data_IF_378836340340
#
_entry.id   IF_378836340340
#
_cell.length_a   1.000
_cell.length_b   1.000
_cell.length_c   1.000
_cell.angle_alpha   90.00
_cell.angle_beta   90.00
_cell.angle_gamma   90.00
#
_symmetry.space_group_name_H-M   'P 1'
#
loop_
_entity.id
_entity.type
_entity.pdbx_description
1 polymer ?
#
# COMPACT_ATOMS: atom_id res chain seq x y z
N UNK A 1 6.34 -8.29 36.31
CA UNK A 1 5.30 -8.58 36.33
C UNK A 1 4.67 -9.05 34.95
N UNK A 2 4.19 -10.24 34.46
CA UNK A 2 3.62 -10.18 33.10
C UNK A 2 2.99 -9.51 31.94
N UNK A 3 2.66 -10.19 30.84
CA UNK A 3 2.34 -11.44 30.09
C UNK A 3 3.07 -11.33 28.91
N UNK A 4 2.91 -12.51 28.77
CA UNK A 4 3.55 -13.57 27.33
C UNK A 4 2.27 -13.13 26.34
N UNK A 5 2.06 -13.96 25.22
CA UNK A 5 1.28 -13.40 24.04
C UNK A 5 0.48 -15.22 24.23
N UNK A 6 -0.33 -14.96 24.38
CA UNK A 6 -1.19 -16.57 23.90
C UNK A 6 -1.28 -17.43 22.85
N UNK A 7 -1.49 -18.03 22.56
CA UNK A 7 -1.57 -19.08 21.16
C UNK A 7 -3.41 -19.03 20.67
N UNK A 8 -3.49 -18.23 19.76
CA UNK A 8 -4.87 -18.46 19.28
C UNK A 8 -4.90 -19.90 18.24
N UNK A 9 -6.35 -20.43 18.96
CA UNK A 9 -6.76 -21.47 18.20
C UNK A 9 -6.87 -21.45 16.76
N UNK A 10 -6.79 -22.48 15.69
CA UNK A 10 -7.34 -22.44 14.68
C UNK A 10 -9.03 -22.38 14.49
N UNK A 11 -8.99 -21.36 13.51
CA UNK A 11 -10.55 -21.36 13.62
C UNK A 11 -10.52 -22.58 12.21
N UNK A 12 -12.01 -23.35 12.28
CA UNK A 12 -12.20 -24.69 10.91
C UNK A 12 -12.62 -23.58 9.85
N UNK A 13 -11.88 -23.26 8.71
CA UNK A 13 -12.09 -22.73 7.66
C UNK A 13 -13.79 -23.48 6.76
N UNK A 14 -14.85 -22.38 6.83
CA UNK A 14 -15.83 -22.82 6.07
C UNK A 14 -15.45 -23.60 4.70
N UNK A 15 -15.98 -24.64 4.12
CA UNK A 15 -16.04 -25.34 3.44
C UNK A 15 -16.87 -24.76 2.39
N UNK A 16 -16.40 -24.01 1.57
CA UNK A 16 -17.30 -23.64 0.59
C UNK A 16 -18.28 -25.03 -0.40
N UNK A 17 -19.63 -24.80 -0.52
CA UNK A 17 -20.65 -26.45 -0.79
C UNK A 17 -20.09 -25.66 -2.57
N UNK A 18 -19.82 -27.03 -3.02
CA UNK A 18 -19.86 -27.25 -4.68
C UNK A 18 -20.78 -27.90 -5.16
N UNK A 19 -21.81 -27.57 -5.44
CA UNK A 19 -23.02 -28.12 -6.12
C UNK A 19 -22.37 -28.66 -7.40
N UNK A 20 -21.95 -30.24 -7.89
CA UNK A 20 -21.36 -30.23 -9.58
C UNK A 20 -22.38 -31.21 -9.45
N UNK A 21 -23.56 -31.11 -10.68
CA UNK A 21 -24.49 -32.20 -11.06
C UNK A 21 -23.80 -33.10 -12.43
N UNK A 22 -23.78 -33.83 -13.22
CA UNK A 22 -23.80 -34.55 -14.38
C UNK A 22 -24.56 -33.90 -15.19
N UNK A 23 -24.33 -33.44 -16.44
CA UNK A 23 -24.93 -32.89 -17.56
C UNK A 23 -26.20 -34.19 -17.79
N UNK A 24 -27.75 -33.60 -17.33
CA UNK A 24 -28.53 -34.40 -17.88
C UNK A 24 -29.12 -33.91 -18.78
N UNK A 25 -29.87 -34.93 -20.42
CA UNK A 25 -30.26 -34.45 -21.78
C UNK A 25 -31.62 -34.16 -21.38
N UNK A 26 -32.45 -32.92 -21.32
CA UNK A 26 -33.57 -32.71 -21.38
C UNK A 26 -34.42 -33.56 -22.47
N UNK A 27 -35.39 -34.92 -22.63
CA UNK A 27 -36.40 -35.18 -23.57
C UNK A 27 -36.81 -34.19 -24.41
N UNK A 28 -36.24 -34.34 -25.41
CA UNK A 28 -37.02 -33.69 -26.72
C UNK A 28 -38.60 -33.45 -26.86
N UNK A 29 -38.79 -32.11 -26.55
CA UNK A 29 -40.29 -31.90 -26.82
C UNK A 29 -40.41 -31.74 -28.05
N UNK A 30 -41.27 -32.16 -28.82
CA UNK A 30 -42.46 -32.07 -29.96
C UNK A 30 -43.02 -30.92 -30.07
N UNK A 31 -41.92 -29.75 -31.20
CA UNK A 31 -42.38 -28.88 -31.43
C UNK A 31 -43.79 -28.48 -32.47
N UNK A 32 -44.77 -29.81 -32.62
CA UNK A 32 -46.27 -29.51 -33.07
C UNK A 32 -47.27 -30.09 -32.34
N UNK A 33 -48.16 -29.43 -32.50
CA UNK A 33 -49.67 -30.42 -31.89
C UNK A 33 -50.22 -31.39 -32.68
N UNK A 34 -49.82 -32.58 -32.35
CA UNK A 34 -50.41 -33.69 -33.72
C UNK A 34 -52.05 -33.91 -33.35
N UNK A 35 -52.63 -34.16 -34.83
CA UNK A 35 -54.20 -34.21 -35.02
C UNK A 35 -54.58 -35.13 -33.79
N UNK A 36 -56.31 -34.54 -34.09
CA UNK A 36 -56.99 -35.90 -32.64
C UNK A 36 -57.43 -37.02 -34.04
N UNK A 37 -56.94 -38.07 -33.71
CA UNK A 37 -57.80 -39.80 -34.35
C UNK A 37 -56.83 -40.32 -34.71
N UNK A 38 -56.80 -41.22 -33.42
CA UNK A 38 -56.51 -42.65 -32.79
C UNK A 38 -56.48 -43.38 -31.63
N UNK A 39 -57.37 -43.91 -31.33
CA UNK A 39 -56.76 -45.02 -30.06
C UNK A 39 -56.45 -44.66 -29.12
N UNK A 40 -56.90 -45.19 -27.50
CA UNK A 40 -56.30 -44.79 -26.49
C UNK A 40 -55.05 -45.72 -25.90
N UNK A 41 -53.86 -45.51 -26.11
CA UNK A 41 -52.52 -45.62 -25.88
C UNK A 41 -52.61 -45.23 -24.09
N UNK A 42 -52.15 -45.95 -23.03
CA UNK A 42 -52.38 -45.68 -21.73
C UNK A 42 -51.81 -45.16 -21.23
N UNK A 43 -51.63 -43.34 -21.17
CA UNK A 43 -50.94 -42.64 -20.77
C UNK A 43 -50.55 -42.98 -19.13
N UNK A 44 -49.34 -43.15 -18.94
CA UNK A 44 -49.79 -43.04 -17.32
C UNK A 44 -49.58 -41.95 -16.74
N UNK A 45 -50.78 -41.48 -15.78
CA UNK A 45 -50.97 -40.31 -15.59
C UNK A 45 -49.42 -39.67 -14.83
N UNK A 46 -49.06 -38.36 -15.67
CA UNK A 46 -48.24 -37.26 -15.08
C UNK A 46 -48.51 -36.93 -13.52
N UNK A 47 -47.54 -38.28 -12.59
CA UNK A 47 -47.43 -37.96 -11.66
C UNK A 47 -47.10 -36.56 -10.91
N UNK A 48 -47.87 -35.67 -11.43
CA UNK A 48 -47.99 -34.26 -10.47
C UNK A 48 -47.60 -34.50 -9.10
N UNK A 49 -46.04 -34.62 -8.72
CA UNK A 49 -45.64 -34.85 -7.18
C UNK A 49 -45.83 -33.29 -7.15
N UNK A 50 -46.84 -33.18 -5.83
CA UNK A 50 -47.28 -32.05 -4.73
C UNK A 50 -46.08 -31.96 -3.83
N UNK A 51 -45.70 -31.16 -4.09
CA UNK A 51 -44.33 -30.29 -3.25
C UNK A 51 -44.96 -30.63 -2.09
N UNK A 52 -45.67 -31.23 -1.63
CA UNK A 52 -46.29 -30.94 -0.47
C UNK A 52 -45.60 -32.65 0.43
N UNK A 53 -45.58 -33.61 -0.40
CA UNK A 53 -45.21 -34.98 -0.25
C UNK A 53 -43.59 -35.25 -0.82
N UNK A 54 -42.71 -34.06 -1.34
CA UNK A 54 -41.56 -34.57 -1.75
C UNK A 54 -40.62 -33.93 -0.41
N UNK A 55 -39.58 -35.65 0.02
CA UNK A 55 -38.76 -35.76 1.21
C UNK A 55 -37.48 -34.59 0.84
N UNK A 56 -37.72 -33.98 -0.29
CA UNK A 56 -36.47 -32.97 0.19
C UNK A 56 -36.56 -31.70 0.82
N UNK A 57 -38.01 -31.51 0.56
CA UNK A 57 -38.83 -30.31 1.17
C UNK A 57 -39.37 -30.29 2.76
N UNK A 58 -37.91 -29.57 3.29
CA UNK A 58 -37.88 -29.66 4.94
C UNK A 58 -39.51 -28.44 5.19
N UNK A 59 -40.79 -29.22 5.63
CA UNK A 59 -41.93 -28.38 6.00
C UNK A 59 -41.51 -27.68 7.46
N UNK A 60 -40.61 -26.94 8.25
CA UNK A 60 -40.51 -26.33 9.54
C UNK A 60 -39.80 -25.06 9.30
N UNK A 61 -39.93 -24.82 11.03
CA UNK A 61 -38.91 -23.48 10.79
C UNK A 61 -37.41 -24.08 11.12
N UNK A 62 -36.51 -23.65 10.49
CA UNK A 62 -34.94 -23.97 10.39
C UNK A 62 -34.12 -24.01 11.17
N UNK A 63 -35.02 -23.36 12.23
CA UNK A 63 -33.57 -22.81 13.58
C UNK A 63 -33.55 -23.63 14.90
N UNK A 64 -34.48 -25.04 14.56
CA UNK A 64 -34.28 -25.70 15.59
C UNK A 64 -33.52 -26.83 15.25
N UNK A 65 -32.87 -27.17 14.61
CA UNK A 65 -31.78 -28.44 14.02
C UNK A 65 -30.31 -28.36 14.81
N UNK A 66 -30.32 -27.71 16.10
CA UNK A 66 -29.25 -27.89 16.33
C UNK A 66 -28.98 -28.59 17.92
N UNK A 67 -29.87 -28.78 18.03
CA UNK A 67 -29.90 -30.03 19.03
C UNK A 67 -29.47 -31.86 18.78
N UNK A 68 -28.34 -31.88 18.87
CA UNK A 68 -27.77 -33.64 18.84
C UNK A 68 -28.65 -34.09 19.75
N UNK A 69 -29.25 -34.70 19.49
CA UNK A 69 -29.92 -36.06 20.47
C UNK A 69 -29.17 -37.40 20.57
N UNK A 70 -28.60 -37.65 21.81
CA UNK A 70 -28.04 -38.23 22.04
C UNK A 70 -29.19 -39.43 23.05
N UNK A 71 -29.62 -40.17 21.39
CA UNK A 71 -30.49 -41.01 22.46
C UNK A 71 -30.70 -41.85 20.96
N UNK A 72 -29.98 -43.01 20.93
CA UNK A 72 -30.12 -43.98 19.19
C UNK A 72 -31.54 -45.20 20.29
N UNK A 73 -32.87 -44.61 20.35
CA UNK A 73 -33.51 -46.13 21.22
C UNK A 73 -34.87 -45.35 20.28
N UNK A 74 -35.31 -44.89 19.43
CA UNK A 74 -37.16 -44.33 19.08
C UNK A 74 -36.97 -44.51 17.63
N UNK A 75 -36.04 -45.41 16.76
CA UNK A 75 -36.15 -45.83 15.43
C UNK A 75 -36.50 -47.39 15.54
N UNK A 76 -36.07 -48.28 16.50
CA UNK A 76 -36.47 -49.66 16.76
C UNK A 76 -37.78 -49.97 16.36
N UNK A 77 -38.89 -49.17 17.09
CA UNK A 77 -40.22 -49.70 17.04
C UNK A 77 -40.67 -49.27 15.26
N UNK A 78 -40.14 -47.91 14.44
CA UNK A 78 -40.83 -48.17 13.57
C UNK A 78 -40.43 -48.85 12.63
N UNK A 79 -38.95 -49.43 12.53
CA UNK A 79 -38.38 -50.06 11.89
C UNK A 79 -39.26 -51.34 11.97
N UNK A 80 -39.70 -52.00 12.91
CA UNK A 80 -40.36 -53.40 13.14
C UNK A 80 -41.85 -52.97 12.47
N UNK A 81 -42.26 -51.93 12.64
CA UNK A 81 -43.77 -51.99 12.16
C UNK A 81 -43.72 -51.58 10.53
N UNK A 82 -42.70 -51.33 9.94
CA UNK A 82 -42.52 -51.51 8.41
C UNK A 82 -41.73 -53.34 8.23
N UNK A 83 -41.47 -53.81 9.18
CA UNK A 83 -41.11 -55.40 9.20
C UNK A 83 -42.09 -56.17 9.00
N UNK A 84 -42.83 -55.81 10.10
CA UNK A 84 -44.04 -56.52 10.12
C UNK A 84 -45.30 -56.19 8.94
N UNK A 85 -45.13 -54.87 8.46
CA UNK A 85 -46.26 -54.63 7.98
C UNK A 85 -46.03 -55.42 6.53
N UNK A 86 -44.52 -55.67 6.07
CA UNK A 86 -44.00 -56.00 4.63
C UNK A 86 -44.07 -57.52 5.00
N UNK A 87 -44.01 -58.19 5.93
CA UNK A 87 -44.57 -59.73 6.02
C UNK A 87 -45.77 -59.90 6.58
N UNK A 88 -46.91 -58.94 6.73
CA UNK A 88 -48.11 -59.08 6.39
C UNK A 88 -48.97 -58.94 5.23
N UNK A 89 -47.62 -58.13 4.05
CA UNK A 89 -47.96 -57.85 3.24
C UNK A 89 -47.52 -59.39 2.01
N UNK A 90 -46.84 -59.81 2.25
CA UNK A 90 -46.26 -61.03 1.93
C UNK A 90 -47.24 -61.87 2.27
N UNK A 91 -47.56 -62.15 3.40
CA UNK A 91 -48.74 -63.08 3.64
C UNK A 91 -49.82 -62.89 3.30
N UNK A 92 -50.04 -61.69 2.61
CA UNK A 92 -51.56 -61.74 2.09
C UNK A 92 -51.11 -62.16 0.65
N UNK A 93 -50.13 -61.63 0.16
CA UNK A 93 -49.56 -62.34 -0.97
C UNK A 93 -49.83 -63.95 -1.24
N UNK A 94 -49.21 -64.27 -0.70
CA UNK A 94 -49.10 -65.79 -0.42
C UNK A 94 -50.67 -66.77 -0.17
N UNK A 95 -51.60 -65.56 1.12
CA UNK A 95 -52.89 -66.09 0.89
C UNK A 95 -54.07 -66.09 -0.85
N UNK A 96 -53.25 -64.90 -1.12
CA UNK A 96 -54.19 -64.91 -2.12
C UNK A 96 -53.87 -65.57 -3.27
N UNK A 97 -52.52 -65.96 -3.30
CA UNK A 97 -51.98 -67.23 -4.40
C UNK A 97 -52.41 -68.44 -4.08
N UNK A 98 -52.66 -68.74 -2.06
CA UNK A 98 -53.28 -70.53 -2.45
C UNK A 98 -55.04 -70.19 -2.78
N UNK A 99 -55.70 -68.95 -2.65
CA UNK A 99 -57.17 -69.21 -2.96
C UNK A 99 -56.96 -69.14 -4.73
N UNK A 100 -56.13 -68.25 -5.29
CA UNK A 100 -55.70 -68.99 -6.96
C UNK A 100 -55.84 -70.10 -6.73
N UNK A 101 -55.33 -71.80 -6.25
CA UNK A 101 -54.91 -72.70 -6.51
C UNK A 101 -56.87 -73.63 -7.56
N UNK A 102 -57.75 -73.14 -7.30
CA UNK A 102 -59.14 -73.55 -8.04
C UNK A 102 -58.75 -73.17 -9.55
N UNK A 103 -58.41 -73.57 -10.77
CA UNK A 103 -58.62 -73.26 -12.19
C UNK A 103 -59.37 -72.56 -12.75
N UNK A 104 -59.45 -71.08 -13.45
CA UNK A 104 -60.74 -70.91 -14.16
C UNK A 104 -61.45 -71.53 -14.54
N UNK A 105 -62.80 -71.34 -14.47
CA UNK A 105 -64.09 -72.10 -14.72
C UNK A 105 -63.78 -71.92 -16.75
N UNK A 106 -64.16 -73.26 -17.13
CA UNK A 106 -64.20 -73.16 -18.58
C UNK A 106 -65.60 -72.45 -18.99
N UNK A 107 -65.03 -71.67 -20.23
CA UNK A 107 -65.65 -70.57 -21.28
C UNK A 107 -67.34 -71.50 -21.28
N UNK A 108 -68.29 -70.83 -20.63
CA UNK A 108 -70.06 -71.30 -20.43
C UNK A 108 -70.11 -72.08 -19.40
N UNK A 109 -69.58 -72.01 -18.21
CA UNK A 109 -70.01 -72.58 -17.23
C UNK A 109 -69.48 -71.69 -16.06
N UNK A 110 -70.19 -71.88 -14.97
CA UNK A 110 -69.94 -71.16 -13.74
C UNK A 110 -70.16 -72.20 -12.49
N UNK A 111 -68.45 -71.44 -11.60
CA UNK A 111 -68.52 -73.05 -10.44
C UNK A 111 -69.46 -72.11 -9.22
N UNK A 112 -70.35 -73.12 -8.31
CA UNK A 112 -71.36 -72.86 -7.57
C UNK A 112 -70.57 -73.43 -6.67
N UNK A 113 -70.30 -73.12 -5.47
CA UNK A 113 -70.21 -73.66 -4.31
C UNK A 113 -70.56 -74.43 -3.35
N UNK A 114 -70.32 -75.56 -2.89
CA UNK A 114 -70.72 -76.68 -2.27
C UNK A 114 -70.38 -76.79 -0.64
N UNK A 115 -71.43 -76.78 -0.04
CA UNK A 115 -70.71 -76.85 1.37
C UNK A 115 -69.93 -78.71 1.76
N UNK A 116 -68.63 -78.20 2.05
CA UNK A 116 -67.72 -79.25 2.27
C UNK A 116 -67.17 -79.23 3.41
N UNK A 117 -67.94 -78.53 4.32
CA UNK A 117 -67.70 -78.37 6.22
C UNK A 117 -68.50 -79.68 6.87
N UNK A 118 -67.11 -79.86 7.74
CA UNK A 118 -67.92 -81.46 8.30
C UNK A 118 -68.64 -81.87 8.77
N UNK A 119 -69.90 -82.77 8.25
CA UNK A 119 -71.18 -82.51 9.15
C UNK A 119 -71.72 -84.03 9.76
N UNK A 120 -70.44 -84.57 11.03
CA UNK A 120 -70.69 -85.38 11.34
C UNK A 120 -70.26 -85.47 13.12
N UNK A 121 -71.31 -85.57 14.12
CA UNK A 121 -71.35 -85.15 15.39
C UNK A 121 -70.82 -86.60 15.51
N UNK A 122 -69.69 -86.76 16.84
CA UNK A 122 -69.44 -87.42 17.54
C UNK A 122 -70.35 -87.98 18.61
N UNK A 123 -71.11 -89.20 18.50
CA UNK A 123 -72.01 -89.79 19.61
C UNK A 123 -70.70 -90.64 20.95
N UNK A 124 -70.55 -89.93 22.10
CA UNK A 124 -70.01 -90.39 23.17
C UNK A 124 -70.63 -91.71 23.95
N UNK A 125 -71.11 -92.85 23.42
CA UNK A 125 -72.02 -93.54 23.92
C UNK A 125 -71.28 -94.73 23.99
N UNK A 126 -70.99 -95.03 25.37
CA UNK A 126 -69.86 -96.20 25.86
C UNK A 126 -71.09 -97.60 25.95
N UNK A 127 -70.56 -98.75 25.06
CA UNK A 127 -71.51 -99.99 25.13
C UNK A 127 -71.22 -100.80 26.32
N UNK A 128 -71.35 -101.87 27.10
CA UNK A 128 -71.54 -102.27 28.15
C UNK A 128 -70.87 -103.25 27.80
N UNK A 129 -69.40 -103.95 28.19
CA UNK A 129 -69.02 -104.94 27.68
C UNK A 129 -69.34 -106.31 28.50
N UNK A 130 -69.34 -107.68 27.93
CA UNK A 130 -69.96 -108.41 28.64
C UNK A 130 -68.75 -109.57 28.52
N UNK A 131 -68.21 -110.32 29.63
CA UNK A 131 -67.12 -110.84 30.17
C UNK A 131 -67.36 -112.42 29.89
N UNK A 132 -66.87 -112.51 29.09
CA UNK A 132 -67.07 -114.54 28.82
C UNK A 132 -65.67 -114.93 29.37
N UNK A 133 -65.09 -115.77 30.16
CA UNK A 133 -63.79 -116.33 30.50
C UNK A 133 -64.49 -117.58 29.59
N UNK A 134 -62.33 -117.42 29.02
CA UNK A 134 -62.42 -118.40 28.22
C UNK A 134 -60.53 -118.99 28.61
N UNK A 135 -60.11 -120.45 29.75
CA UNK A 135 -59.17 -120.70 29.69
C UNK A 135 -58.19 -121.37 28.70
N UNK A 136 -57.09 -121.22 28.51
CA UNK A 136 -55.98 -121.73 28.42
C UNK A 136 -54.80 -120.78 27.77
N UNK A 137 -53.45 -120.82 28.47
CA UNK A 137 -52.33 -121.03 27.80
C UNK A 137 -52.02 -119.74 27.43
N UNK A 138 -50.25 -118.99 28.25
CA UNK A 138 -49.52 -118.12 27.98
C UNK A 138 -48.52 -118.06 26.86
N UNK A 139 -48.94 -117.67 25.37
CA UNK A 139 -48.32 -117.41 24.67
C UNK A 139 -46.92 -116.67 24.83
N UNK A 140 -45.80 -117.43 24.59
CA UNK A 140 -45.03 -116.81 24.25
C UNK A 140 -44.10 -116.63 23.09
N UNK A 141 -43.78 -115.14 22.54
CA UNK A 141 -43.74 -114.30 21.01
C UNK A 141 -42.76 -115.00 20.89
N UNK A 142 -42.77 -115.56 19.47
CA UNK A 142 -42.11 -116.59 18.41
C UNK A 142 -41.10 -115.12 18.05
N UNK A 143 -39.83 -115.54 17.99
CA UNK A 143 -39.12 -114.27 17.33
C UNK A 143 -39.62 -114.60 15.69
N UNK A 144 -39.13 -112.95 15.15
CA UNK A 144 -40.07 -113.01 14.04
C UNK A 144 -38.86 -113.93 12.87
N UNK A 145 -39.56 -114.86 12.39
CA UNK A 145 -39.22 -115.31 11.80
C UNK A 145 -38.30 -114.61 10.22
N UNK A 146 -36.55 -115.01 10.08
CA UNK A 146 -35.72 -113.94 9.48
C UNK A 146 -36.41 -113.91 8.03
N UNK A 147 -36.14 -112.91 7.00
CA UNK A 147 -37.10 -112.78 6.07
C UNK A 147 -35.84 -113.33 4.83
N UNK A 148 -36.15 -113.98 3.94
CA UNK A 148 -36.08 -114.71 3.15
C UNK A 148 -35.47 -113.98 2.21
N UNK A 149 -33.80 -113.55 1.87
CA UNK A 149 -33.42 -112.46 0.95
C UNK A 149 -33.14 -114.01 -0.23
N UNK A 150 -33.22 -113.76 -1.54
CA UNK A 150 -32.59 -114.76 -2.61
C UNK A 150 -31.55 -114.23 -2.81
N UNK A 151 -30.58 -115.17 -3.37
CA UNK A 151 -29.28 -115.07 -3.72
C UNK A 151 -29.13 -114.55 -5.03
N UNK A 152 -28.49 -113.46 -5.03
CA UNK A 152 -28.34 -112.50 -6.38
C UNK A 152 -28.23 -113.43 -7.22
N UNK A 153 -28.96 -113.70 -8.63
CA UNK A 153 -28.24 -114.11 -10.01
C UNK A 153 -28.60 -113.15 -10.83
N UNK A 154 -27.02 -112.92 -11.61
CA UNK A 154 -26.37 -111.52 -12.03
C UNK A 154 -24.92 -111.94 -11.92
N UNK A 155 -24.61 -111.01 -13.40
CA UNK A 155 -23.14 -110.80 -13.28
C UNK A 155 -23.52 -109.13 -13.12
N UNK A 156 -22.80 -108.96 -11.55
CA UNK A 156 -22.07 -107.65 -11.09
C UNK A 156 -20.88 -107.35 -11.86
N UNK A 157 -21.27 -105.96 -12.57
CA UNK A 157 -20.29 -105.50 -13.33
C UNK A 157 -20.27 -103.73 -12.49
N UNK A 158 -18.82 -103.53 -11.87
CA UNK A 158 -18.74 -101.98 -11.37
C UNK A 158 -18.09 -100.98 -11.98
N UNK A 159 -18.65 -99.83 -12.69
CA UNK A 159 -17.78 -99.21 -13.34
C UNK A 159 -17.58 -97.92 -12.27
N UNK A 160 -16.59 -97.59 -12.69
CA UNK A 160 -15.43 -96.27 -12.07
C UNK A 160 -15.43 -95.82 -12.89
N UNK A 161 -14.98 -94.32 -12.64
CA UNK A 161 -14.60 -93.03 -13.19
C UNK A 161 -13.10 -92.89 -12.90
N UNK A 162 -11.76 -92.71 -13.02
CA UNK A 162 -10.95 -92.47 -12.43
C UNK A 162 -10.33 -91.18 -12.41
N UNK A 163 -9.93 -90.42 -11.43
CA UNK A 163 -9.31 -89.35 -11.70
C UNK A 163 -8.32 -89.03 -12.71
N UNK A 164 -9.55 -87.72 -13.30
CA UNK A 164 -8.58 -87.43 -14.74
C UNK A 164 -9.01 -87.95 -15.62
N UNK A 165 -9.92 -88.76 -15.96
CA UNK A 165 -10.54 -89.76 -16.72
C UNK A 165 -11.78 -88.49 -17.85
N UNK A 166 -12.29 -87.48 -17.09
CA UNK A 166 -12.97 -87.11 -17.47
C UNK A 166 -12.86 -85.37 -17.86
N UNK A 167 -10.98 -85.13 -17.62
CA UNK A 167 -10.77 -83.82 -17.92
C UNK A 167 -10.56 -83.80 -18.96
N UNK A 168 -11.39 -82.25 -19.17
CA UNK A 168 -11.16 -81.51 -20.46
C UNK A 168 -10.65 -80.26 -20.54
N UNK A 169 -8.99 -79.92 -21.29
CA UNK A 169 -8.10 -79.10 -20.77
C UNK A 169 -8.98 -77.77 -21.38
N UNK A 170 -9.57 -77.74 -22.36
CA UNK A 170 -9.53 -76.76 -22.95
C UNK A 170 -11.18 -75.78 -22.54
N UNK A 171 -11.78 -76.56 -21.68
CA UNK A 171 -13.18 -76.21 -20.79
C UNK A 171 -12.36 -75.63 -19.35
N UNK A 172 -11.41 -76.23 -18.69
CA UNK A 172 -11.08 -76.12 -17.56
C UNK A 172 -9.92 -74.27 -17.29
N UNK A 173 -9.40 -73.98 -18.71
CA UNK A 173 -8.35 -73.14 -18.31
C UNK A 173 -8.95 -72.11 -18.85
N UNK A 174 -9.75 -71.86 -19.53
CA UNK A 174 -10.98 -70.75 -19.74
C UNK A 174 -10.94 -69.79 -18.83
N UNK A 175 -11.48 -70.51 -17.82
CA UNK A 175 -11.57 -69.28 -16.60
C UNK A 175 -10.49 -68.83 -15.72
N UNK A 176 -9.26 -69.44 -16.01
CA UNK A 176 -7.95 -69.29 -15.40
C UNK A 176 -7.16 -68.19 -16.59
N UNK A 177 -7.63 -68.18 -17.43
CA UNK A 177 -7.29 -67.60 -18.51
C UNK A 177 -7.71 -66.06 -18.67
N UNK A 178 -9.27 -66.29 -18.57
CA UNK A 178 -10.36 -65.03 -18.75
C UNK A 178 -9.23 -64.35 -17.65
N UNK A 179 -9.50 -65.00 -16.33
CA UNK A 179 -8.19 -63.80 -14.94
C UNK A 179 -7.69 -63.45 -14.95
N UNK A 180 -6.52 -64.57 -15.73
CA UNK A 180 -5.08 -63.70 -16.14
C UNK A 180 -5.12 -62.83 -17.43
N UNK A 181 -5.87 -62.80 -18.21
CA UNK A 181 -5.93 -61.66 -19.25
C UNK A 181 -6.65 -60.27 -18.32
N UNK A 182 -8.02 -60.58 -17.75
CA UNK A 182 -8.36 -59.60 -17.74
C UNK A 182 -7.58 -58.97 -16.27
N UNK A 183 -7.30 -59.69 -15.52
CA UNK A 183 -5.62 -58.59 -14.25
C UNK A 183 -4.81 -58.15 -15.39
N UNK A 184 -4.37 -58.76 -16.30
CA UNK A 184 -3.47 -58.20 -16.40
C UNK A 184 -3.51 -57.08 -17.59
N UNK A 185 -4.66 -56.69 -18.28
CA UNK A 185 -5.10 -55.60 -18.67
C UNK A 185 -5.50 -54.85 -17.77
N UNK A 186 -6.50 -54.99 -16.93
CA UNK A 186 -6.64 -54.22 -15.86
C UNK A 186 -5.54 -53.67 -15.11
N UNK A 187 -4.38 -53.96 -14.57
CA UNK A 187 -3.13 -53.58 -14.49
C UNK A 187 -2.55 -52.64 -15.55
N UNK A 188 -1.91 -53.07 -16.41
CA UNK A 188 -1.69 -52.20 -17.57
C UNK A 188 -2.52 -51.15 -18.06
N UNK A 189 -3.98 -51.08 -17.89
CA UNK A 189 -4.50 -49.72 -18.03
C UNK A 189 -4.26 -49.06 -16.69
N UNK A 190 -4.22 -49.27 -15.04
CA UNK A 190 -4.43 -48.61 -14.07
C UNK A 190 -2.76 -47.82 -14.50
N UNK A 191 -1.78 -48.69 -14.78
CA UNK A 191 -0.74 -48.23 -14.82
C UNK A 191 -0.23 -47.01 -15.70
N UNK A 192 -1.05 -47.39 -16.86
CA UNK A 192 -0.37 -46.37 -18.27
C UNK A 192 -1.34 -45.36 -17.61
N UNK A 193 -2.66 -45.34 -17.10
CA UNK A 193 -3.08 -44.13 -16.63
C UNK A 193 -2.64 -43.44 -15.73
N UNK A 194 -1.99 -44.10 -14.83
CA UNK A 194 -1.36 -43.40 -13.30
C UNK A 194 -0.06 -42.81 -13.97
N UNK A 195 0.66 -43.25 -14.68
CA UNK A 195 1.91 -42.55 -15.74
C UNK A 195 1.72 -41.27 -16.65
N UNK A 196 0.67 -41.18 -17.26
CA UNK A 196 -0.10 -40.21 -17.90
C UNK A 196 -0.59 -38.88 -16.71
N UNK A 197 -1.30 -38.85 -15.61
CA UNK A 197 -1.66 -38.24 -14.69
C UNK A 197 -0.45 -37.97 -14.09
N UNK A 198 0.91 -38.79 -13.70
CA UNK A 198 2.25 -38.10 -13.24
C UNK A 198 2.98 -37.00 -14.27
N UNK A 199 2.62 -37.66 -15.38
CA UNK A 199 3.46 -37.00 -16.56
C UNK A 199 2.60 -35.00 -16.97
N UNK A 200 1.43 -35.57 -16.67
CA UNK A 200 0.54 -34.09 -17.16
C UNK A 200 0.77 -33.36 -15.51
N UNK A 201 1.13 -33.85 -14.47
CA UNK A 201 1.23 -33.03 -12.70
C UNK A 201 2.57 -32.32 -12.94
N UNK A 202 3.43 -33.62 -13.71
CA UNK A 202 5.15 -32.52 -13.97
C UNK A 202 4.91 -31.28 -14.84
N UNK A 203 4.13 -31.77 -15.79
CA UNK A 203 3.93 -30.68 -17.20
C UNK A 203 3.45 -29.54 -16.24
N UNK A 204 2.58 -29.18 -15.82
CA UNK A 204 2.22 -28.59 -15.11
C UNK A 204 3.04 -27.70 -14.04
N UNK A 205 3.12 -28.33 -13.15
CA UNK A 205 4.48 -27.93 -12.63
C UNK A 205 5.81 -27.51 -13.16
N UNK A 206 6.16 -27.48 -14.23
CA UNK A 206 7.67 -27.32 -14.95
C UNK A 206 6.79 -25.44 -15.87
N UNK A 207 5.68 -25.59 -16.16
CA UNK A 207 5.46 -24.27 -16.94
C UNK A 207 4.81 -23.03 -15.45
N UNK A 208 4.21 -24.17 -14.63
CA UNK A 208 3.95 -23.26 -13.72
C UNK A 208 5.62 -22.30 -12.68
N UNK A 209 6.82 -23.23 -12.51
CA UNK A 209 7.86 -22.78 -12.17
C UNK A 209 9.12 -21.95 -13.48
N UNK A 210 8.43 -21.84 -14.41
CA UNK A 210 9.37 -21.20 -15.64
C UNK A 210 8.46 -19.82 -15.32
N UNK A 211 6.97 -20.21 -15.66
CA UNK A 211 6.16 -18.43 -15.33
C UNK A 211 6.51 -17.71 -14.39
N UNK A 212 6.71 -18.58 -12.98
CA UNK A 212 7.27 -17.92 -11.44
C UNK A 212 8.31 -17.39 -11.83
N UNK A 213 9.81 -18.12 -12.24
CA UNK A 213 10.28 -17.65 -12.65
C UNK A 213 10.86 -16.47 -13.72
N UNK A 214 10.48 -16.27 -14.43
CA UNK A 214 9.79 -14.91 -15.41
C UNK A 214 9.35 -13.87 -14.70
N UNK A 215 8.43 -14.24 -13.88
CA UNK A 215 7.69 -13.09 -13.09
C UNK A 215 8.63 -12.52 -11.70
N UNK A 216 9.35 -12.95 -11.30
CA UNK A 216 10.49 -13.26 -10.24
C UNK A 216 11.74 -12.15 -10.77
N UNK A 217 11.99 -12.59 -11.93
CA UNK A 217 13.02 -11.86 -13.24
C UNK A 217 12.95 -10.49 -13.40
N UNK A 218 11.55 -10.26 -13.56
CA UNK A 218 10.74 -9.21 -13.74
C UNK A 218 10.67 -8.30 -12.66
N UNK A 219 10.30 -8.55 -11.70
CA UNK A 219 10.24 -7.77 -10.54
C UNK A 219 11.26 -7.33 -9.78
N UNK A 220 11.97 -8.52 -10.21
CA UNK A 220 13.58 -7.79 -9.60
C UNK A 220 13.88 -6.47 -10.56
N UNK A 221 13.84 -6.33 -11.46
CA UNK A 221 14.39 -5.64 -12.65
C UNK A 221 13.03 -4.34 -12.47
N UNK A 222 12.46 -4.82 -11.77
CA UNK A 222 11.84 -3.30 -12.19
C UNK A 222 11.83 -2.59 -10.78
N UNK A 223 12.23 -3.59 -9.75
CA UNK A 223 12.63 -3.02 -8.00
C UNK A 223 13.68 -2.69 -8.18
N UNK A 224 14.96 -2.93 -8.91
CA UNK A 224 16.37 -1.83 -9.93
C UNK A 224 15.87 -0.93 -10.20
N UNK A 225 15.24 -0.41 -11.33
CA UNK A 225 14.77 0.49 -11.87
C UNK A 225 14.29 1.69 -10.62
N UNK A 226 13.41 1.15 -9.90
CA UNK A 226 12.54 1.91 -9.45
C UNK A 226 13.65 2.31 -7.95
N UNK A 227 14.60 1.26 -7.31
CA UNK A 227 15.80 2.13 -6.71
C UNK A 227 16.53 3.30 -7.03
N UNK A 228 16.85 2.99 -8.76
CA UNK A 228 17.66 4.06 -9.45
C UNK A 228 16.72 5.62 -9.40
N UNK A 229 16.05 5.10 -9.82
CA UNK A 229 14.88 6.44 -9.86
C UNK A 229 14.50 6.99 -8.76
N UNK A 230 14.39 6.37 -7.17
CA UNK A 230 14.15 6.84 -6.01
C UNK A 230 15.29 7.57 -5.90
N UNK A 231 16.55 7.00 -6.12
CA UNK A 231 18.29 7.87 -5.30
C UNK A 231 17.73 9.24 -6.38
N UNK A 232 17.58 8.78 -7.82
CA UNK A 232 18.31 10.16 -8.63
C UNK A 232 17.36 11.16 -7.99
N UNK A 233 15.51 10.72 -8.20
CA UNK A 233 14.48 11.86 -7.28
C UNK A 233 15.04 12.53 -5.88
N UNK A 234 16.23 11.59 -5.18
CA UNK A 234 16.08 12.14 -3.77
C UNK A 234 17.65 13.13 -4.06
N UNK A 235 18.55 13.06 -5.00
CA UNK A 235 19.20 13.81 -5.23
C UNK A 235 19.01 15.39 -5.72
N UNK A 236 18.00 14.75 -6.81
CA UNK A 236 17.02 16.12 -6.89
C UNK A 236 16.75 16.82 -6.26
N UNK A 237 15.88 16.48 -5.30
CA UNK A 237 15.28 16.56 -4.67
C UNK A 237 15.98 17.71 -3.14
N UNK A 238 17.09 17.20 -2.99
CA UNK A 238 18.59 18.09 -1.91
C UNK A 238 19.34 19.29 -2.73
N UNK A 239 19.12 18.89 -3.89
CA UNK A 239 19.48 19.92 -4.86
C UNK A 239 18.66 21.15 -5.29
N UNK A 240 17.87 20.86 -5.03
CA UNK A 240 16.22 21.42 -5.03
C UNK A 240 16.29 22.57 -3.61
N UNK A 241 16.55 21.64 -2.57
CA UNK A 241 15.96 22.21 -1.58
C UNK A 241 17.39 23.55 -1.21
N UNK A 242 18.76 23.14 -1.47
CA UNK A 242 19.82 23.39 -1.16
C UNK A 242 19.93 24.93 -2.28
N UNK A 243 18.94 24.76 -3.33
CA UNK A 243 19.13 26.34 -4.45
C UNK A 243 18.33 26.85 -3.34
N UNK A 244 16.95 26.70 -3.22
CA UNK A 244 15.91 27.18 -2.79
C UNK A 244 16.45 28.19 -1.12
N UNK A 245 17.38 27.19 -0.35
CA UNK A 245 18.24 28.43 0.50
C UNK A 245 19.31 29.14 0.53
N UNK A 246 19.80 29.03 -0.76
CA UNK A 246 20.77 29.93 -1.23
C UNK A 246 19.94 31.01 -1.72
N UNK A 247 18.65 30.66 -2.39
CA UNK A 247 18.17 31.93 -3.11
C UNK A 247 17.61 32.64 -2.27
N UNK A 248 16.86 31.54 -0.77
CA UNK A 248 16.43 32.92 0.19
C UNK A 248 17.54 33.54 0.93
N UNK A 249 18.67 33.14 0.89
CA UNK A 249 19.68 33.95 1.83
C UNK A 249 19.97 35.40 0.81
N UNK A 250 20.28 34.75 -0.95
CA UNK A 250 20.26 35.80 -1.35
C UNK A 250 19.38 37.12 -1.70
N UNK A 251 18.13 36.85 -1.35
CA UNK A 251 17.10 37.70 -1.18
C UNK A 251 16.82 38.08 0.28
N UNK A 252 17.03 38.02 0.92
CA UNK A 252 17.37 38.26 2.23
C UNK A 252 18.42 39.34 2.09
N UNK A 253 19.58 39.11 1.69
CA UNK A 253 20.59 39.92 1.52
C UNK A 253 20.25 41.03 0.35
N UNK A 254 20.13 40.85 -0.33
CA UNK A 254 19.56 42.10 -1.32
C UNK A 254 18.41 42.62 -0.64
N UNK A 255 17.65 42.33 0.08
CA UNK A 255 16.63 42.90 0.73
C UNK A 255 16.93 43.61 1.67
N UNK A 256 17.88 43.32 2.53
CA UNK A 256 18.51 44.30 3.61
C UNK A 256 20.05 45.35 3.14
N UNK A 257 20.39 44.88 1.85
CA UNK A 257 20.90 46.17 1.18
C UNK A 257 20.31 47.11 0.73
N UNK A 258 19.35 46.93 0.04
CA UNK A 258 17.89 47.91 -0.60
C UNK A 258 17.71 48.37 0.35
N UNK A 259 17.12 47.54 1.72
CA UNK A 259 16.88 48.54 3.03
C UNK A 259 17.66 49.68 3.42
N UNK A 260 18.96 48.94 3.71
CA UNK A 260 20.30 50.17 4.01
C UNK A 260 20.59 51.15 2.94
N UNK A 261 20.23 50.84 2.38
CA UNK A 261 20.64 52.26 1.05
C UNK A 261 19.38 53.30 1.31
N UNK A 262 18.45 52.71 1.02
CA UNK A 262 17.33 53.69 0.90
C UNK A 262 17.64 54.44 2.85
N UNK A 263 17.38 53.64 3.67
CA UNK A 263 17.69 53.78 4.96
C UNK A 263 18.79 55.17 4.82
N UNK A 264 20.25 55.45 4.54
CA UNK A 264 21.11 55.70 4.50
C UNK A 264 20.91 56.97 3.61
N UNK A 265 20.26 56.87 2.28
CA UNK A 265 19.58 57.67 1.65
C UNK A 265 19.34 59.08 2.06
N UNK A 266 18.08 58.98 3.02
CA UNK A 266 17.43 60.08 4.01
C UNK A 266 18.06 60.24 5.15
N UNK A 267 18.91 59.31 5.56
CA UNK A 267 19.60 59.58 7.02
C UNK A 267 20.69 60.57 6.88
N UNK A 268 21.49 60.24 6.07
CA UNK A 268 22.76 60.94 5.66
C UNK A 268 22.70 62.35 5.83
N UNK A 269 21.55 63.37 4.38
CA UNK A 269 21.14 64.39 4.74
C UNK A 269 20.28 65.07 5.91
N UNK A 270 19.68 64.16 6.61
CA UNK A 270 19.17 64.82 7.75
C UNK A 270 20.54 65.13 8.77
N UNK A 271 20.97 64.06 9.08
CA UNK A 271 22.22 64.02 10.00
C UNK A 271 23.32 65.32 9.56
N UNK A 272 23.50 65.74 8.18
CA UNK A 272 24.38 66.58 8.06
C UNK A 272 23.93 67.70 8.24
N UNK A 273 22.36 67.51 7.62
CA UNK A 273 21.76 68.90 8.12
C UNK A 273 21.19 69.36 9.27
N UNK A 274 21.02 68.64 10.46
CA UNK A 274 21.10 68.74 11.46
C UNK A 274 22.45 68.85 12.24
N UNK A 275 23.63 68.28 11.54
CA UNK A 275 25.45 68.78 12.24
C UNK A 275 25.53 70.16 12.40
N UNK A 276 24.79 70.44 10.92
CA UNK A 276 25.33 72.25 10.23
C UNK A 276 24.19 72.94 10.93
N UNK A 277 22.81 72.88 10.99
CA UNK A 277 22.12 73.51 12.41
C UNK A 277 22.70 73.77 13.93
N UNK A 278 23.40 72.72 14.47
CA UNK A 278 23.37 72.81 15.57
C UNK A 278 25.32 73.46 15.66
N UNK A 279 25.62 73.69 14.19
CA UNK A 279 26.92 74.81 14.10
C UNK A 279 28.15 73.96 14.31
N UNK A 280 28.09 72.17 14.06
CA UNK A 280 29.26 71.51 14.08
C UNK A 280 29.99 72.17 12.98
N UNK A 281 29.51 71.60 11.81
CA UNK A 281 30.48 72.36 11.16
C UNK A 281 30.45 73.91 10.60
N UNK A 282 31.88 74.22 10.62
CA UNK A 282 32.08 75.72 10.70
C UNK A 282 32.96 75.98 9.19
N UNK A 283 33.52 76.67 9.06
CA UNK A 283 33.86 77.76 7.72
C UNK A 283 35.09 78.08 8.26
N UNK A 284 36.29 77.17 8.21
CA UNK A 284 37.64 77.47 8.55
C UNK A 284 38.30 78.91 8.44
N UNK A 285 37.65 79.59 7.34
CA UNK A 285 38.39 81.14 7.10
C UNK A 285 37.18 81.93 8.30
N UNK A 286 35.66 81.63 8.08
CA UNK A 286 35.08 82.40 9.20
C UNK A 286 36.05 81.88 10.99
N UNK A 287 36.24 80.48 11.23
CA UNK A 287 37.04 80.68 12.42
C UNK A 287 38.51 81.40 12.57
N UNK A 288 39.13 81.23 11.82
CA UNK A 288 40.43 81.77 11.59
C UNK A 288 40.26 83.58 11.67
N UNK A 289 39.44 84.04 11.09
CA UNK A 289 39.17 85.41 11.07
C UNK A 289 38.86 85.36 12.68
N UNK A 290 37.96 84.97 12.95
CA UNK A 290 37.04 85.13 14.27
C UNK A 290 38.56 84.97 15.62
N UNK A 291 39.05 84.13 15.42
CA UNK A 291 40.02 83.51 16.30
C UNK A 291 41.30 83.97 16.57
N UNK A 292 42.10 84.91 15.01
CA UNK A 292 43.59 84.83 14.62
C UNK A 292 43.19 86.52 13.92
N UNK A 293 42.54 86.86 13.25
CA UNK A 293 42.73 87.85 12.71
C UNK A 293 41.78 89.03 13.26
N UNK A 294 40.26 89.16 13.67
CA UNK A 294 40.40 89.90 14.97
C UNK A 294 40.48 90.02 15.86
N UNK A 295 41.12 89.68 16.56
CA UNK A 295 41.95 89.71 18.40
C UNK A 295 43.33 90.30 17.61
N UNK A 296 44.40 89.84 16.47
CA UNK A 296 45.38 90.93 15.73
C UNK A 296 44.91 92.23 15.56
N UNK A 297 43.75 92.54 14.72
CA UNK A 297 43.67 93.72 14.55
C UNK A 297 42.95 94.68 15.89
N UNK A 298 42.17 94.31 16.64
CA UNK A 298 42.02 94.54 18.16
C UNK A 298 43.37 95.27 19.05
N UNK A 299 44.24 94.44 18.52
CA UNK A 299 45.61 94.60 19.62
C UNK A 299 46.00 95.81 18.39
N UNK A 300 46.30 95.68 17.20
CA UNK A 300 46.74 97.04 16.17
C UNK A 300 46.45 98.26 16.85
N UNK A 301 45.06 98.38 16.55
CA UNK A 301 44.08 99.44 16.42
C UNK A 301 44.42 100.06 17.83
N UNK A 302 44.73 99.20 19.15
CA UNK A 302 44.83 99.69 20.38
C UNK A 302 46.22 99.91 20.70
N UNK A 303 47.25 99.33 19.98
CA UNK A 303 48.42 100.50 19.45
C UNK A 303 48.63 101.19 19.07
N UNK A 304 47.75 101.74 18.10
CA UNK A 304 47.82 103.36 17.12
C UNK A 304 47.15 104.11 18.35
N UNK A 305 46.10 103.33 18.85
CA UNK A 305 45.71 104.39 20.07
C UNK A 305 46.48 104.84 21.11
N UNK A 306 47.19 103.81 21.50
CA UNK A 306 47.77 104.38 22.80
C UNK A 306 49.55 105.17 22.25
N UNK A 307 49.75 104.95 20.49
CA UNK A 307 50.80 105.66 20.31
C UNK A 307 50.07 107.41 20.03
N UNK A 308 48.81 107.33 19.47
CA UNK A 308 48.20 108.82 19.45
C UNK A 308 47.53 109.15 20.79
N UNK A 309 47.32 108.35 21.82
CA UNK A 309 47.60 109.20 23.47
C UNK A 309 48.72 109.23 24.01
N UNK A 310 49.73 108.38 24.02
CA UNK A 310 51.30 109.03 24.12
C UNK A 310 51.59 110.46 23.29
N UNK A 311 51.00 110.78 22.11
CA UNK A 311 51.66 111.43 21.43
C UNK A 311 50.75 113.10 22.05
N UNK A 312 49.33 112.66 22.52
CA UNK A 312 48.60 113.51 23.28
C UNK A 312 49.13 113.96 24.21
N UNK A 313 49.39 113.08 25.55
CA UNK A 313 49.89 113.61 26.73
C UNK A 313 51.76 114.15 26.40
N UNK A 314 52.53 113.91 25.32
CA UNK A 314 53.82 114.33 25.22
C UNK A 314 53.15 115.95 24.85
N UNK A 315 52.16 116.11 23.55
CA UNK A 315 51.91 117.67 23.85
C UNK A 315 51.73 118.12 24.49
N UNK A 316 50.58 118.07 25.75
CA UNK A 316 50.27 118.38 26.53
C UNK A 316 51.31 118.62 27.43
N UNK A 317 52.20 117.78 27.48
CA UNK A 317 53.32 117.89 28.34
C UNK A 317 54.67 119.24 27.75
N UNK A 318 54.50 119.28 26.41
CA UNK A 318 55.11 120.34 25.72
C UNK A 318 54.52 121.34 25.47
N UNK A 319 53.43 121.74 25.67
CA UNK A 319 52.22 122.97 25.76
C UNK A 319 52.52 123.39 26.96
N UNK A 320 52.59 122.66 28.56
CA UNK A 320 52.72 123.21 29.89
C UNK A 320 54.17 123.53 30.23
N UNK A 321 55.68 122.38 29.24
CA UNK A 321 56.71 123.41 29.31
C UNK A 321 56.49 124.72 28.57
N UNK A 322 56.25 124.64 27.35
CA UNK A 322 56.22 126.41 26.84
C UNK A 322 55.38 126.97 27.45
N UNK A 323 54.52 126.82 28.44
CA UNK A 323 53.48 128.05 28.90
C UNK A 323 54.38 128.23 30.37
N UNK A 324 55.04 127.33 30.51
CA UNK A 324 56.00 127.50 31.96
C UNK A 324 57.21 128.17 31.89
N UNK A 325 57.39 127.99 30.48
CA UNK A 325 58.85 128.93 30.38
C UNK A 325 58.67 130.24 29.33
N UNK A 326 57.40 130.64 29.02
CA UNK A 326 56.53 131.44 28.92
C UNK A 326 56.55 132.85 30.09
N UNK A 327 55.97 131.69 31.13
CA UNK A 327 55.61 132.85 32.45
C UNK A 327 56.93 133.02 33.12
N UNK A 328 57.87 131.92 33.14
CA UNK A 328 59.45 132.57 33.54
C UNK A 328 60.27 133.68 32.50
N UNK A 329 59.72 133.91 31.39
CA UNK A 329 59.92 135.10 30.61
C UNK A 329 59.26 135.91 30.76
N UNK A 330 58.40 135.74 31.14
CA UNK A 330 57.58 136.98 31.92
C UNK A 330 57.60 137.61 32.71
N UNK A 331 58.25 136.80 33.77
CA UNK A 331 58.80 137.11 34.99
C UNK A 331 60.50 137.65 34.68
N UNK A 332 60.81 137.81 33.77
CA UNK A 332 62.44 138.05 33.23
C UNK A 332 62.29 139.04 32.27
N UNK A 333 61.88 140.57 32.40
CA UNK A 333 62.24 141.41 31.36
C UNK A 333 62.96 142.83 32.07
N UNK A 334 64.23 143.00 31.17
CA UNK A 334 64.69 142.91 29.77
C UNK A 334 65.67 143.57 29.46
N UNK A 335 67.14 142.95 29.25
CA UNK A 335 68.24 143.63 28.61
C UNK A 335 69.37 142.65 27.73
N UNK A 336 69.34 143.60 26.71
CA UNK A 336 70.57 143.57 25.61
C UNK A 336 71.42 143.01 25.10
N UNK A 337 71.68 142.80 23.95
CA UNK A 337 72.69 143.36 23.07
C UNK A 337 73.64 141.87 22.51
N UNK A 338 73.69 141.78 21.22
CA UNK A 338 74.65 141.48 20.15
C UNK A 338 75.21 140.53 20.24
N UNK A 339 75.56 140.14 19.23
CA UNK A 339 76.66 139.65 18.41
C UNK A 339 76.59 138.28 17.46
N UNK A 340 76.72 138.17 16.26
CA UNK A 340 77.19 137.75 14.87
C UNK A 340 77.36 135.91 14.86
N UNK A 341 76.95 135.45 13.60
CA UNK A 341 76.81 135.50 12.52
C UNK A 341 77.95 134.33 12.17
N UNK A 342 78.03 133.90 10.83
CA UNK A 342 76.98 133.14 9.89
C UNK A 342 77.40 131.75 9.54
N UNK A 343 76.55 131.01 8.07
CA UNK A 343 76.99 129.82 7.67
C UNK A 343 76.07 128.71 7.49
N UNK A 344 75.59 127.77 7.08
CA UNK A 344 75.56 127.39 6.54
C UNK A 344 74.10 127.01 5.33
N UNK A 345 73.49 127.47 4.52
CA UNK A 345 71.86 126.48 3.65
C UNK A 345 72.91 125.76 2.55
N UNK A 346 72.12 125.11 1.75
CA UNK A 346 71.11 125.30 0.75
C UNK A 346 69.94 124.17 0.97
N UNK A 347 68.89 124.89 0.74
CA UNK A 347 68.11 125.00 -0.29
C UNK A 347 67.70 124.45 -1.55
N UNK A 348 66.20 124.05 -2.19
CA UNK A 348 65.68 122.88 -2.69
C UNK A 348 65.87 122.50 -3.63
N UNK A 349 65.06 121.15 -4.46
CA UNK A 349 64.84 121.24 -5.66
C UNK A 349 63.22 120.67 -5.66
N UNK A 350 62.64 121.21 -6.54
CA UNK A 350 61.10 120.76 -7.34
C UNK A 350 60.69 119.69 -8.11
N UNK A 351 59.56 119.21 -8.10
CA UNK A 351 58.95 118.78 -9.63
C UNK A 351 58.64 117.47 -9.89
N UNK A 352 57.17 117.47 -9.74
CA UNK A 352 56.41 116.35 -10.66
C UNK A 352 56.98 116.08 -11.94
N UNK A 353 56.29 115.64 -13.04
CA UNK A 353 55.52 114.57 -13.34
C UNK A 353 55.26 113.38 -14.10
N UNK A 354 54.32 112.67 -13.82
CA UNK A 354 53.82 112.25 -15.41
C UNK A 354 54.79 110.66 -16.31
N UNK A 355 53.90 109.63 -16.57
CA UNK A 355 52.36 109.47 -16.96
C UNK A 355 53.34 108.10 -17.90
N UNK A 356 52.28 107.40 -18.10
CA UNK A 356 52.01 106.31 -19.06
C UNK A 356 53.03 105.54 -19.21
N UNK A 357 52.73 103.71 -19.81
CA UNK A 357 51.77 103.36 -20.37
C UNK A 357 52.11 101.61 -20.20
N UNK A 358 51.16 100.65 -20.58
CA UNK A 358 49.13 100.30 -21.05
C UNK A 358 49.36 98.92 -20.56
N UNK A 359 48.34 98.58 -20.30
CA UNK A 359 47.84 97.44 -21.33
C UNK A 359 48.23 95.92 -20.97
N UNK A 360 47.27 94.96 -20.84
CA UNK A 360 46.28 94.34 -21.30
C UNK A 360 46.86 92.78 -20.39
N UNK A 361 45.80 92.15 -19.80
CA UNK A 361 44.28 91.74 -20.38
C UNK A 361 43.89 90.63 -19.15
N UNK A 362 43.02 90.40 -18.53
CA UNK A 362 41.67 90.34 -18.79
C UNK A 362 41.52 88.55 -19.16
N UNK A 363 40.77 87.32 -18.31
CA UNK A 363 39.98 87.98 -17.22
C UNK A 363 39.58 86.40 -16.55
N UNK A 364 38.73 86.20 -15.31
CA UNK A 364 38.28 85.28 -14.67
C UNK A 364 36.73 84.56 -15.45
N UNK A 365 36.48 83.79 -14.82
CA UNK A 365 36.28 82.94 -14.20
C UNK A 365 35.77 81.32 -14.06
N UNK A 366 35.40 80.53 -12.78
CA UNK A 366 34.82 79.79 -12.56
C UNK A 366 33.71 78.44 -12.93
N UNK A 367 34.56 77.26 -11.76
CA UNK A 367 33.03 76.13 -11.51
C UNK A 367 33.09 75.03 -11.85
N UNK A 368 33.44 74.23 -11.07
CA UNK A 368 32.26 72.55 -11.17
C UNK A 368 32.68 71.74 -12.33
N UNK A 369 33.52 70.58 -10.99
CA UNK A 369 32.83 68.92 -11.67
C UNK A 369 31.91 68.21 -11.50
N UNK A 370 31.13 68.09 -12.33
CA UNK A 370 30.02 67.04 -12.12
C UNK A 370 29.76 65.62 -13.54
N UNK A 371 30.17 64.60 -13.17
CA UNK A 371 29.25 63.40 -13.92
C UNK A 371 29.97 63.08 -15.48
N UNK A 372 30.17 61.60 -15.33
CA UNK A 372 29.85 60.62 -16.45
C UNK A 372 30.55 59.90 -17.79
N UNK A 373 30.83 58.99 -17.54
CA UNK A 373 30.23 57.63 -18.07
C UNK A 373 31.52 56.46 -18.55
N UNK A 374 30.84 55.11 -18.19
CA UNK A 374 31.58 54.19 -17.79
C UNK A 374 31.87 53.39 -19.21
N UNK A 375 32.87 52.11 -19.75
CA UNK A 375 33.64 51.16 -18.87
C UNK A 375 34.50 51.37 -19.62
N UNK A 376 35.61 50.58 -18.91
CA UNK A 376 36.63 49.99 -19.24
C UNK A 376 36.30 48.30 -19.62
N UNK A 377 36.89 47.86 -20.72
CA UNK A 377 36.68 46.35 -21.39
C UNK A 377 37.16 45.06 -20.34
N UNK A 378 36.72 44.28 -20.85
CA UNK A 378 36.39 43.14 -19.81
C UNK A 378 37.70 42.18 -20.80
N UNK A 379 38.53 41.64 -19.89
CA UNK A 379 39.36 40.17 -20.03
C UNK A 379 39.01 39.40 -20.55
N UNK A 380 38.71 38.45 -21.81
CA UNK A 380 38.20 37.31 -22.01
C UNK A 380 39.37 36.67 -21.06
N UNK A 381 39.35 35.63 -20.39
CA UNK A 381 39.95 34.41 -19.25
C UNK A 381 38.80 33.62 -19.97
N UNK A 382 39.28 33.15 -21.49
CA UNK A 382 39.26 31.61 -22.11
C UNK A 382 39.56 30.64 -21.23
N UNK A 383 38.86 29.97 -20.09
CA UNK A 383 39.13 28.83 -19.59
C UNK A 383 37.79 28.04 -19.74
N UNK A 384 37.81 27.36 -20.69
CA UNK A 384 37.00 25.92 -21.18
C UNK A 384 37.16 24.89 -20.15
N UNK A 385 36.09 25.31 -19.34
CA UNK A 385 35.95 24.26 -18.37
C UNK A 385 35.65 22.72 -19.05
N UNK A 386 36.63 21.58 -19.66
CA UNK A 386 36.58 20.36 -19.98
C UNK A 386 34.84 20.00 -18.59
N UNK A 387 34.09 19.59 -18.63
CA UNK A 387 33.12 18.68 -18.05
C UNK A 387 33.90 17.19 -18.48
N UNK A 388 34.61 17.07 -17.42
CA UNK A 388 35.33 15.91 -17.07
C UNK A 388 33.92 14.94 -16.34
N UNK A 389 33.41 14.00 -17.56
CA UNK A 389 32.82 12.59 -16.76
C UNK A 389 33.19 12.24 -15.87
N UNK A 390 33.52 11.96 -14.46
CA UNK A 390 33.97 11.18 -13.47
C UNK A 390 32.89 10.07 -13.66
N UNK A 391 33.95 8.48 -14.62
CA UNK A 391 33.01 7.21 -14.22
C UNK A 391 32.79 6.95 -12.83
N UNK A 392 32.09 6.26 -12.26
CA UNK A 392 31.93 5.52 -11.34
C UNK A 392 32.98 4.32 -11.49
N UNK A 393 33.73 4.24 -10.77
CA UNK A 393 34.96 2.53 -10.31
C UNK A 393 33.86 1.48 -10.03
N UNK A 394 34.28 0.94 -11.08
CA UNK A 394 34.00 -0.72 -10.91
C UNK A 394 34.77 -1.57 -10.09
N UNK A 395 34.53 -2.33 -9.83
CA UNK A 395 34.91 -3.57 -9.09
C UNK A 395 34.89 -3.28 -7.15
N UNK A 396 34.39 -3.79 -6.26
CA UNK A 396 34.90 -4.87 -6.12
C UNK A 396 33.32 -5.93 -5.44
N UNK A 397 33.15 -6.67 -6.43
CA UNK A 397 32.07 -7.82 -5.90
C UNK A 397 32.86 -8.35 -5.39
N UNK A 398 33.56 -8.51 -3.67
CA UNK A 398 34.13 -9.93 -3.25
C UNK A 398 33.06 -11.23 -2.74
N UNK A 399 33.10 -12.15 -3.28
CA UNK A 399 32.51 -13.50 -3.19
C UNK A 399 31.48 -13.87 -1.97
N UNK A 400 30.45 -14.92 -2.20
CA UNK A 400 29.87 -15.49 -1.49
C UNK A 400 30.62 -16.74 -1.00
N UNK A 401 30.85 -16.55 0.57
CA UNK A 401 31.17 -18.02 1.24
C UNK A 401 29.70 -18.87 1.82
N UNK A 402 29.40 -19.38 1.54
CA UNK A 402 28.43 -20.55 1.79
C UNK A 402 28.47 -21.06 2.99
N UNK A 403 27.51 -21.16 4.06
CA UNK A 403 27.57 -22.33 4.90
C UNK A 403 25.85 -22.42 5.09
#
# INVERSE_FOLDING_TARGET
MLPAPRRGAAVPAAIPYCYCSPPRALPARNKYRPPPEAAPQEKEPVRYANLMHDPRVVRGNTYALQVIPACTHLDLFEIQRQREARRKALARKRAKEQVQLTPEPVEGREHVHVQTELYLEEISDRTIEVDTECQTDAFLDRPPTPFFIPAKTGRDVATQIEEGELFDFDIEVEPILEVLVGKTMEQALLEVMEEEELAQLWAHQRAYAELRNAELAEVQRLEEQDRRYREEKERRKLQHIQMLQKQKETTEKIAAWAFAKRYLTDLIPSVFSNLRESGFFYDPIERDIETEFLPWLMTEVEETLEKKVLGRMMLDSLIRTVVEKRLDAFSQEPQSGQTEAPAEEPEPIDAAPQEADEIEAADLPVTASEEGDQPVAEEQLSRRISFQLEEPDQAETEDLETE
#
